data_IF_868629922779
#
_entry.id   IF_868629922779
#
_cell.length_a   1.000
_cell.length_b   1.000
_cell.length_c   1.000
_cell.angle_alpha   90.00
_cell.angle_beta   90.00
_cell.angle_gamma   90.00
#
_symmetry.space_group_name_H-M   'P 1'
#
loop_
_entity.id
_entity.type
_entity.pdbx_description
1 polymer ?
#
# COMPACT_ATOMS: atom_id res chain seq x y z
N UNK A 1 -2.37 15.76 0.77
CA UNK A 1 -0.79 15.79 0.59
C UNK A 1 -0.74 15.33 1.66
N UNK A 2 -0.79 13.31 1.77
CA UNK A 2 -0.88 12.92 3.12
C UNK A 2 0.67 11.87 2.72
N UNK A 3 1.16 11.77 1.68
CA UNK A 3 2.34 11.39 1.11
C UNK A 3 3.14 12.14 1.32
N UNK A 4 3.24 13.88 0.82
CA UNK A 4 4.53 14.39 0.50
C UNK A 4 4.94 14.87 2.08
N UNK A 5 4.51 14.74 2.94
CA UNK A 5 5.03 15.29 4.66
C UNK A 5 4.97 14.03 5.76
N UNK A 6 4.25 13.04 5.99
CA UNK A 6 3.96 12.00 6.74
C UNK A 6 4.83 10.90 6.34
N UNK A 7 4.27 10.17 5.03
CA UNK A 7 4.56 8.54 5.16
C UNK A 7 5.68 8.67 4.01
N UNK A 8 6.47 8.88 3.44
CA UNK A 8 7.07 8.71 2.87
C UNK A 8 8.55 7.42 3.05
N UNK A 9 8.83 7.61 4.19
CA UNK A 9 8.93 5.96 4.45
C UNK A 9 8.00 5.32 4.87
N UNK A 10 8.18 4.10 4.62
CA UNK A 10 7.61 2.78 5.06
C UNK A 10 7.18 2.45 6.70
N UNK A 11 8.28 2.80 7.27
CA UNK A 11 8.07 2.47 8.70
C UNK A 11 7.33 2.91 9.43
N UNK A 12 7.41 4.30 9.04
CA UNK A 12 6.10 5.28 9.47
C UNK A 12 4.76 4.71 9.26
N UNK A 13 4.24 4.35 8.06
CA UNK A 13 2.81 3.44 7.71
C UNK A 13 2.70 2.27 8.42
N UNK A 14 4.15 1.50 8.68
CA UNK A 14 4.12 0.34 9.63
C UNK A 14 3.47 0.78 11.03
N UNK A 15 4.11 1.59 11.17
CA UNK A 15 3.82 2.17 13.05
C UNK A 15 2.52 2.52 13.14
N UNK A 16 2.27 3.16 12.27
CA UNK A 16 0.18 4.29 12.09
C UNK A 16 -0.48 2.42 12.34
N UNK A 17 0.02 1.38 11.23
CA UNK A 17 -0.87 0.30 10.79
C UNK A 17 -0.77 -0.45 12.35
N UNK A 18 0.22 -0.46 13.18
CA UNK A 18 0.38 -1.58 14.26
C UNK A 18 -0.32 -0.39 15.34
N UNK A 19 -0.68 0.73 15.23
CA UNK A 19 -0.99 1.58 16.64
C UNK A 19 -2.34 2.01 16.47
N UNK A 20 -2.99 1.70 15.45
CA UNK A 20 -4.38 2.26 15.00
C UNK A 20 -5.69 0.77 15.28
N UNK A 21 -6.33 1.12 15.37
CA UNK A 21 -7.71 -0.36 15.83
C UNK A 21 -8.66 0.05 14.89
N UNK A 22 -8.93 1.54 14.42
CA UNK A 22 -10.28 2.05 13.47
C UNK A 22 -10.50 2.63 12.77
N UNK A 23 -9.19 3.14 12.28
CA UNK A 23 -8.95 4.28 10.88
C UNK A 23 -9.23 3.31 9.80
N UNK A 24 -9.64 4.50 8.44
CA UNK A 24 -9.80 3.70 7.29
C UNK A 24 -8.37 4.13 7.07
N UNK A 25 -7.52 2.80 7.00
CA UNK A 25 -6.46 2.67 6.50
C UNK A 25 -6.48 2.56 4.98
N UNK A 26 -7.62 2.08 4.87
CA UNK A 26 -7.72 1.80 3.15
C UNK A 26 -7.94 3.14 1.98
N UNK A 27 -8.26 3.80 3.08
CA UNK A 27 -8.19 5.63 2.14
C UNK A 27 -6.98 6.09 2.14
N UNK A 28 -6.15 6.29 3.35
CA UNK A 28 -4.75 6.42 3.51
C UNK A 28 -3.82 5.73 2.33
N UNK A 29 -4.19 4.26 2.30
CA UNK A 29 -3.07 3.37 1.49
C UNK A 29 -3.29 3.94 -0.12
N UNK A 30 -4.66 3.65 -0.39
CA UNK A 30 -4.70 4.42 -1.41
C UNK A 30 -4.41 5.54 -1.97
N UNK A 31 -4.60 6.91 -0.94
CA UNK A 31 -3.91 8.47 -1.26
C UNK A 31 -2.05 7.99 -1.33
N UNK A 32 -1.73 7.36 -0.17
CA UNK A 32 0.02 7.02 -0.46
C UNK A 32 0.50 6.58 -1.85
N UNK A 33 -0.69 5.51 -2.78
CA UNK A 33 0.13 4.42 -3.80
C UNK A 33 -0.43 5.80 -4.69
N UNK A 34 -1.42 6.35 -5.22
CA UNK A 34 -1.57 7.33 -5.95
C UNK A 34 -0.44 8.55 -5.95
N UNK A 35 -0.06 8.99 -4.64
CA UNK A 35 0.90 10.31 -4.51
C UNK A 35 2.08 9.21 -4.87
N UNK A 36 2.57 8.03 -4.65
CA UNK A 36 3.57 7.20 -5.14
C UNK A 36 3.59 7.32 -6.80
N UNK A 37 2.39 6.97 -7.52
CA UNK A 37 2.23 6.57 -8.78
C UNK A 37 2.03 8.24 -9.61
N UNK A 38 2.06 8.96 -9.20
CA UNK A 38 1.82 10.57 -9.42
C UNK A 38 3.36 10.76 -9.44
N UNK A 39 4.10 10.91 -8.69
CA UNK A 39 5.74 11.28 -8.62
C UNK A 39 6.75 10.63 -8.66
N UNK A 40 6.45 9.13 -9.47
CA UNK A 40 7.44 8.72 -10.03
C UNK A 40 7.06 8.43 -11.36
N UNK A 41 5.84 9.81 -12.10
CA UNK A 41 5.64 9.38 -13.24
C UNK A 41 4.78 7.87 -14.11
N UNK A 42 4.47 7.04 -12.97
CA UNK A 42 3.80 6.48 -13.60
C UNK A 42 4.42 4.93 -13.34
N UNK A 43 5.79 5.37 -12.74
CA UNK A 43 6.30 3.58 -12.76
C UNK A 43 5.80 3.38 -11.20
N UNK A 44 5.14 1.97 -11.60
CA UNK A 44 4.65 0.95 -10.58
C UNK A 44 5.94 0.48 -9.80
N UNK A 45 6.98 0.46 -10.21
CA UNK A 45 8.01 -0.34 -9.57
C UNK A 45 8.13 0.50 -7.98
N UNK A 46 8.00 2.17 -8.07
CA UNK A 46 8.29 2.41 -6.81
C UNK A 46 7.35 2.36 -5.86
N UNK A 47 5.99 2.13 -6.22
CA UNK A 47 4.96 1.87 -5.35
C UNK A 47 5.25 0.38 -4.96
N UNK A 48 5.47 -0.76 -5.64
CA UNK A 48 5.97 -2.50 -5.05
C UNK A 48 6.80 -2.10 -4.44
N UNK A 49 8.09 -1.05 -4.49
CA UNK A 49 9.20 -1.33 -3.69
C UNK A 49 8.40 -0.83 -2.38
N UNK A 50 7.81 0.30 -2.07
CA UNK A 50 7.31 0.92 -0.96
C UNK A 50 6.63 -0.61 -0.30
N UNK A 51 5.61 -0.60 -1.09
CA UNK A 51 4.75 -1.51 -0.04
C UNK A 51 4.89 -2.97 0.12
N UNK A 52 5.97 -3.42 -0.30
CA UNK A 52 6.27 -4.95 -0.34
C UNK A 52 7.40 -4.54 1.45
N UNK A 53 8.31 -3.24 1.50
CA UNK A 53 8.72 -3.27 2.47
C UNK A 53 7.42 -2.86 3.81
N UNK A 54 6.01 -2.70 3.61
CA UNK A 54 5.25 -2.23 4.55
C UNK A 54 4.87 -4.10 4.68
N UNK A 55 4.20 -4.08 3.89
CA UNK A 55 3.89 -5.70 4.10
C UNK A 55 4.74 -6.85 4.69
N UNK A 56 6.35 -7.08 4.10
CA UNK A 56 7.30 -7.75 4.88
C UNK A 56 7.18 -7.69 6.49
N UNK A 57 7.36 -5.87 6.70
CA UNK A 57 7.30 -5.57 8.00
C UNK A 57 6.08 -5.72 9.27
N UNK A 58 4.72 -5.85 8.16
CA UNK A 58 3.72 -6.56 8.61
C UNK A 58 3.60 -8.21 8.86
N UNK A 59 4.08 -8.57 7.77
CA UNK A 59 3.43 -10.16 7.48
C UNK A 59 3.45 -10.86 8.67
N UNK A 60 4.10 -10.85 9.91
CA UNK A 60 4.14 -11.66 10.89
C UNK A 60 3.31 -11.44 12.21
N UNK A 61 2.64 -9.78 12.30
CA UNK A 61 1.76 -9.50 12.80
C UNK A 61 0.47 -9.78 12.15
N UNK A 62 0.25 -9.58 10.98
CA UNK A 62 -0.76 -10.30 10.09
C UNK A 62 -1.11 -11.62 10.02
N UNK A 63 -0.27 -12.56 10.27
CA UNK A 63 -0.46 -13.94 10.13
C UNK A 63 -0.91 -14.24 11.52
N UNK A 64 -0.42 -14.09 12.27
CA UNK A 64 -0.65 -14.21 13.52
C UNK A 64 -2.38 -13.15 14.47
N UNK A 65 -2.70 -12.55 13.57
CA UNK A 65 -3.66 -11.74 13.72
C UNK A 65 -3.52 -10.41 14.87
N UNK A 66 -2.25 -10.24 15.29
CA UNK A 66 -1.55 -9.10 16.08
C UNK A 66 -2.08 -7.99 16.08
N UNK A 67 -2.30 -7.44 14.81
CA UNK A 67 -3.35 -6.33 14.50
C UNK A 67 -4.90 -6.39 13.63
N UNK A 68 -5.21 -5.35 14.15
CA UNK A 68 -6.70 -5.39 13.59
C UNK A 68 -7.05 -5.17 12.82
N UNK A 69 -6.58 -5.30 11.21
CA UNK A 69 -6.78 -4.85 9.63
C UNK A 69 -8.06 -5.20 9.56
N UNK A 70 -9.13 -4.68 8.74
CA UNK A 70 -10.12 -4.83 7.90
C UNK A 70 -9.27 -6.25 6.84
N UNK A 71 -10.36 -7.29 6.28
CA UNK A 71 -10.12 -7.64 5.17
C UNK A 71 -9.38 -7.02 3.93
N UNK A 72 -10.43 -6.25 3.46
CA UNK A 72 -10.17 -5.70 2.43
C UNK A 72 -8.78 -4.70 2.39
N UNK A 73 -8.55 -3.90 3.15
CA UNK A 73 -7.15 -2.98 3.74
C UNK A 73 -6.06 -4.04 3.21
N UNK A 74 -6.27 -5.65 3.81
CA UNK A 74 -5.30 -5.97 3.80
C UNK A 74 -5.31 -6.95 2.46
N UNK A 75 -6.36 -7.10 1.75
CA UNK A 75 -6.00 -7.38 0.20
C UNK A 75 -5.42 -6.43 -0.79
N UNK A 76 -5.59 -4.95 -0.10
CA UNK A 76 -5.15 -3.70 -1.00
C UNK A 76 -3.76 -3.25 -0.51
N UNK A 77 -3.03 -3.83 0.47
CA UNK A 77 -2.27 -4.23 0.68
C UNK A 77 -1.17 -5.25 0.18
N UNK A 78 -1.88 -6.62 0.09
CA UNK A 78 -1.03 -7.80 -0.80
C UNK A 78 -0.99 -7.38 -2.27
N UNK A 79 -2.38 -5.99 -3.02
CA UNK A 79 -2.18 -6.56 -4.35
C UNK A 79 -1.11 -5.19 -4.57
N UNK A 80 -0.82 -4.49 -3.88
CA UNK A 80 0.40 -2.99 -3.80
C UNK A 80 1.68 -3.75 -3.45
N UNK A 81 1.78 -4.84 -2.85
CA UNK A 81 3.12 -5.55 -2.65
C UNK A 81 3.59 -6.59 -3.61
N UNK A 82 2.32 -6.41 -4.72
CA UNK A 82 2.44 -7.87 -5.81
C UNK A 82 3.14 -6.81 -6.81
N UNK A 83 4.28 -7.41 -7.39
CA UNK A 83 5.36 -6.83 -8.75
C UNK A 83 4.05 -6.37 -9.81
N UNK A 84 3.63 -5.70 -9.76
CA UNK A 84 2.02 -5.36 -10.60
C UNK A 84 2.92 -4.63 -11.77
N UNK A 85 4.27 -4.08 -11.74
CA UNK A 85 5.26 -3.19 -13.06
C UNK A 85 5.64 -4.58 -13.93
N UNK A 86 5.50 -5.59 -13.46
CA UNK A 86 5.87 -7.17 -14.08
C UNK A 86 5.01 -7.40 -15.59
N UNK A 87 3.75 -6.99 -15.43
CA UNK A 87 2.40 -6.98 -15.86
C UNK A 87 2.22 -6.53 -17.08
N UNK A 88 1.25 -6.75 -18.24
CA UNK A 88 1.32 -6.03 -19.18
C UNK A 88 0.38 -4.65 -18.85
N UNK A 89 0.59 -3.46 -19.54
CA UNK A 89 0.29 -2.06 -19.16
C UNK A 89 -1.20 -2.11 -18.92
N UNK A 90 -2.09 -2.80 -19.77
CA UNK A 90 -3.45 -3.27 -19.50
C UNK A 90 -3.83 -3.76 -18.11
N UNK A 91 -3.10 -4.80 -18.14
CA UNK A 91 -3.49 -5.27 -16.98
C UNK A 91 -3.17 -4.56 -15.62
N UNK A 92 -2.24 -3.73 -15.55
CA UNK A 92 -1.60 -2.61 -14.36
C UNK A 92 -2.97 -1.44 -14.48
N UNK A 93 -3.08 -1.01 -15.90
CA UNK A 93 -4.44 0.07 -15.45
C UNK A 93 -5.70 -0.87 -14.90
N UNK A 94 -5.98 -1.88 -15.43
CA UNK A 94 -7.01 -2.85 -14.38
C UNK A 94 -6.90 -2.80 -13.12
N UNK A 95 -5.98 -3.16 -12.21
CA UNK A 95 -5.58 -3.23 -11.22
C UNK A 95 -5.49 -1.93 -10.41
N UNK A 96 -4.92 -1.08 -10.90
CA UNK A 96 -5.23 0.97 -10.55
C UNK A 96 -6.71 1.30 -10.56
N UNK A 97 -7.42 0.68 -11.92
CA UNK A 97 -8.76 1.29 -11.59
C UNK A 97 -9.47 0.16 -10.82
N UNK A 98 -9.25 -0.78 -10.72
CA UNK A 98 -10.30 -1.41 -9.63
C UNK A 98 -9.66 -1.37 -7.79
N UNK A 99 -8.52 -1.15 -7.47
CA UNK A 99 -8.03 -1.21 -6.50
C UNK A 99 -7.93 -0.12 -5.47
N UNK A 100 -7.02 0.90 -6.50
CA UNK A 100 -6.41 2.26 -6.51
C UNK A 100 -7.13 3.49 -6.68
N UNK A 101 -7.85 3.55 -7.70
CA UNK A 101 -9.26 4.80 -8.06
C UNK A 101 -10.40 4.25 -7.28
#
# INVERSE_FOLDING_TARGET
>A
MVYKEGFKNPEKLVKFIRAQTRTDLRALMKGIANELIEDSNGDMRTTYDYFSSVFDSLYHDLIFNKIAIQEETKQLLEILATPIFRKTPEEQKKIIDEYIL
#
